data_IF_102847998023
#
_entry.id   IF_102847998023
#
_cell.length_a   1.000
_cell.length_b   1.000
_cell.length_c   1.000
_cell.angle_alpha   90.00
_cell.angle_beta   90.00
_cell.angle_gamma   90.00
#
_symmetry.space_group_name_H-M   'P 1'
#
loop_
_entity.id
_entity.type
_entity.pdbx_description
1 polymer ?
#
# COMPACT_ATOMS: atom_id res chain seq x y z
N UNK A 1 2.53 13.44 -25.67
CA UNK A 1 1.45 12.76 -25.34
C UNK A 1 0.75 11.41 -24.58
N UNK A 2 -0.07 10.98 -23.67
CA UNK A 2 0.43 10.29 -22.80
C UNK A 2 -0.46 8.92 -23.74
N UNK A 3 0.08 7.98 -23.77
CA UNK A 3 -0.64 6.77 -24.69
C UNK A 3 -1.49 6.22 -23.69
N UNK A 4 -2.62 5.99 -24.28
CA UNK A 4 -3.59 5.18 -23.48
C UNK A 4 -3.94 3.59 -24.03
N UNK A 5 -4.02 2.64 -22.93
CA UNK A 5 -4.25 1.50 -23.43
C UNK A 5 -5.63 1.18 -22.62
N UNK A 6 -6.13 0.28 -23.86
CA UNK A 6 -7.68 0.43 -23.15
C UNK A 6 -8.27 -1.27 -23.35
N UNK A 7 -9.20 -1.50 -22.35
CA UNK A 7 -10.08 -3.09 -22.48
C UNK A 7 -9.31 -4.00 -22.57
N UNK A 8 -7.98 -3.87 -22.55
CA UNK A 8 -7.10 -5.23 -22.47
C UNK A 8 -6.73 -6.44 -21.55
N UNK A 9 -6.46 -7.41 -21.70
CA UNK A 9 -6.47 -8.47 -21.29
C UNK A 9 -5.17 -9.11 -21.27
N UNK A 10 -4.29 -8.98 -20.04
CA UNK A 10 -2.71 -9.07 -20.42
C UNK A 10 -2.76 -10.87 -19.49
N UNK A 11 -2.45 -12.26 -20.29
CA UNK A 11 -2.09 -12.96 -19.43
C UNK A 11 -0.58 -13.24 -19.74
N UNK A 12 0.04 -14.30 -18.70
CA UNK A 12 1.07 -15.20 -18.87
C UNK A 12 2.43 -15.12 -19.20
N UNK A 13 2.83 -13.39 -19.12
CA UNK A 13 3.70 -12.72 -20.00
C UNK A 13 4.91 -12.39 -18.88
N UNK A 14 5.62 -11.51 -18.77
CA UNK A 14 6.27 -10.99 -18.85
C UNK A 14 5.57 -9.13 -19.55
N UNK A 15 6.01 -8.33 -18.53
CA UNK A 15 5.71 -6.64 -18.92
C UNK A 15 6.70 -5.69 -18.42
N UNK A 16 7.69 -5.34 -19.11
CA UNK A 16 9.18 -4.52 -18.73
C UNK A 16 8.77 -3.39 -18.98
N UNK A 17 9.44 -1.95 -18.21
CA UNK A 17 9.59 -0.70 -18.22
C UNK A 17 8.92 0.08 -18.97
N UNK A 18 8.22 0.64 -18.71
CA UNK A 18 7.30 1.09 -19.39
C UNK A 18 7.27 3.38 -18.36
N UNK A 19 6.92 4.03 -19.65
CA UNK A 19 6.70 5.68 -19.04
C UNK A 19 5.97 6.04 -19.53
N UNK A 20 5.03 7.22 -18.65
CA UNK A 20 3.98 7.65 -19.56
C UNK A 20 2.96 7.09 -20.26
N UNK A 21 2.51 5.91 -19.87
CA UNK A 21 1.31 5.32 -20.46
C UNK A 21 0.06 5.26 -19.35
N UNK A 22 -1.20 5.52 -19.67
CA UNK A 22 -2.42 4.51 -18.68
C UNK A 22 -3.30 3.90 -19.01
N UNK A 23 -3.28 2.90 -18.49
CA UNK A 23 -3.87 1.57 -18.80
C UNK A 23 -5.39 1.93 -17.99
N UNK A 24 -6.19 1.66 -19.08
CA UNK A 24 -7.81 2.20 -18.55
C UNK A 24 -8.58 0.63 -18.63
N UNK A 25 -9.06 0.22 -17.49
CA UNK A 25 -10.26 -0.86 -17.85
C UNK A 25 -9.39 -1.98 -18.44
N UNK A 26 -8.29 -2.17 -17.87
CA UNK A 26 -7.54 -3.19 -18.16
C UNK A 26 -6.93 -4.70 -17.22
N UNK A 27 -7.20 -6.11 -17.39
CA UNK A 27 -6.91 -6.73 -16.79
C UNK A 27 -5.86 -7.50 -17.10
N UNK A 28 -4.80 -7.96 -15.67
CA UNK A 28 -3.89 -8.08 -15.58
C UNK A 28 -3.62 -9.81 -14.52
N UNK A 29 -3.04 -10.51 -15.26
CA UNK A 29 -3.06 -12.22 -14.33
C UNK A 29 -2.13 -12.82 -15.11
N UNK A 30 -1.49 -12.93 -13.82
CA UNK A 30 -0.21 -14.31 -13.62
C UNK A 30 0.94 -13.01 -14.31
N UNK A 31 0.90 -11.77 -14.48
CA UNK A 31 2.05 -11.10 -15.09
C UNK A 31 3.19 -10.84 -14.32
N UNK A 32 4.27 -10.97 -14.88
CA UNK A 32 5.24 -10.66 -14.35
C UNK A 32 6.18 -9.28 -14.69
N UNK A 33 6.24 -8.41 -13.48
CA UNK A 33 6.59 -7.22 -13.36
C UNK A 33 7.97 -6.98 -12.74
N UNK A 34 8.19 -7.95 -12.06
CA UNK A 34 9.45 -7.92 -11.20
C UNK A 34 10.52 -7.11 -11.64
N UNK A 35 11.28 -6.48 -11.04
CA UNK A 35 12.69 -5.48 -11.50
C UNK A 35 12.22 -4.77 -13.03
N UNK A 36 11.02 -4.74 -12.41
CA UNK A 36 10.96 -3.27 -13.75
C UNK A 36 10.10 -1.61 -12.95
N UNK A 37 10.55 -0.51 -14.12
CA UNK A 37 10.46 0.34 -13.92
C UNK A 37 9.40 1.10 -14.48
N UNK A 38 8.22 1.86 -13.77
CA UNK A 38 7.22 2.19 -14.08
C UNK A 38 6.80 3.87 -13.70
N UNK A 39 7.22 4.95 -14.36
CA UNK A 39 7.34 6.04 -13.90
C UNK A 39 6.24 6.82 -14.59
N UNK A 40 5.19 7.50 -13.65
CA UNK A 40 4.03 8.41 -14.17
C UNK A 40 3.39 7.36 -14.99
N UNK A 41 3.13 6.77 -14.73
CA UNK A 41 1.84 5.16 -14.87
C UNK A 41 0.63 5.18 -14.24
N UNK A 42 -0.70 5.86 -15.14
CA UNK A 42 -1.65 5.67 -15.12
C UNK A 42 -2.31 4.19 -14.83
N UNK A 43 -3.16 3.53 -13.59
CA UNK A 43 -3.82 1.94 -13.48
C UNK A 43 -5.39 2.82 -13.64
N UNK A 44 -6.01 2.67 -14.04
CA UNK A 44 -7.62 3.18 -13.43
C UNK A 44 -8.80 2.44 -14.16
N UNK A 45 -9.53 1.76 -13.17
CA UNK A 45 -10.42 0.68 -13.62
C UNK A 45 -9.56 -0.08 -13.53
N UNK A 46 -8.56 -0.42 -13.45
CA UNK A 46 -7.57 -2.07 -13.59
C UNK A 46 -8.28 -3.03 -12.63
N UNK A 47 -7.58 -4.24 -12.86
CA UNK A 47 -7.66 -5.41 -12.03
C UNK A 47 -6.58 -5.89 -12.09
N UNK A 48 -5.71 -6.65 -11.19
CA UNK A 48 -4.71 -7.58 -11.17
C UNK A 48 -4.67 -8.76 -10.41
N UNK A 49 -4.40 -9.82 -10.68
CA UNK A 49 -4.68 -11.38 -10.39
C UNK A 49 -3.44 -11.51 -10.31
N UNK A 50 -2.65 -11.97 -9.17
CA UNK A 50 -1.60 -13.69 -8.95
C UNK A 50 -0.37 -12.54 -9.64
N UNK A 51 -0.21 -11.54 -10.00
CA UNK A 51 0.60 -10.67 -10.70
C UNK A 51 1.90 -10.25 -9.48
N UNK A 52 3.44 -10.63 -9.79
CA UNK A 52 4.69 -10.33 -9.22
C UNK A 52 5.09 -9.16 -9.44
N UNK A 53 4.91 -8.06 -8.69
CA UNK A 53 5.67 -6.63 -8.63
C UNK A 53 7.03 -6.66 -8.19
N UNK A 54 7.52 -7.82 -7.07
CA UNK A 54 9.13 -7.51 -6.35
C UNK A 54 9.77 -6.68 -7.40
N UNK A 55 10.41 -5.82 -6.28
CA UNK A 55 12.01 -4.58 -6.75
C UNK A 55 10.79 -3.31 -7.59
N UNK A 56 10.13 -4.04 -8.12
CA UNK A 56 9.26 -2.67 -9.12
C UNK A 56 9.18 -1.67 -8.55
N UNK A 57 9.69 -0.53 -9.32
CA UNK A 57 9.60 1.07 -9.10
C UNK A 57 8.16 1.67 -9.56
N UNK A 58 7.22 1.69 -8.87
CA UNK A 58 5.83 2.69 -9.41
C UNK A 58 5.77 3.69 -9.04
N UNK A 59 6.95 4.68 -8.91
CA UNK A 59 6.89 6.20 -8.06
C UNK A 59 6.57 7.13 -8.90
N UNK A 60 5.46 8.21 -8.60
CA UNK A 60 4.84 8.85 -8.97
C UNK A 60 3.78 8.35 -9.79
N UNK A 61 2.97 7.09 -9.77
CA UNK A 61 1.71 6.59 -10.34
C UNK A 61 0.32 7.19 -9.82
N UNK A 62 -0.77 6.62 -10.73
CA UNK A 62 -1.93 6.68 -10.36
C UNK A 62 -2.58 5.58 -10.25
N UNK A 63 -2.72 4.95 -8.90
CA UNK A 63 -3.94 3.83 -9.24
C UNK A 63 -4.91 4.11 -8.78
N UNK A 64 -6.12 4.04 -9.43
CA UNK A 64 -7.30 4.74 -9.13
C UNK A 64 -8.05 4.05 -9.38
N UNK A 65 -9.09 3.21 -8.63
CA UNK A 65 -10.95 2.35 -8.71
C UNK A 65 -9.73 0.85 -9.18
N UNK A 66 -8.79 0.61 -9.03
CA UNK A 66 -7.90 -0.55 -9.02
C UNK A 66 -8.16 -1.54 -8.26
N UNK A 67 -7.77 -2.91 -8.58
CA UNK A 67 -7.94 -4.21 -7.65
C UNK A 67 -6.80 -4.79 -7.68
N UNK A 68 -5.89 -5.25 -6.76
CA UNK A 68 -4.79 -6.05 -7.06
C UNK A 68 -5.31 -7.38 -5.63
N UNK A 69 -5.16 -8.26 -6.43
CA UNK A 69 -5.65 -9.87 -5.72
C UNK A 69 -4.32 -10.65 -5.62
N UNK A 70 -4.38 -11.54 -4.30
CA UNK A 70 -2.95 -12.17 -4.89
C UNK A 70 -1.77 -11.86 -5.02
N UNK A 71 -1.41 -10.41 -5.25
CA UNK A 71 -0.18 -10.48 -6.10
C UNK A 71 0.82 -10.44 -5.01
N UNK A 72 2.21 -10.78 -5.63
CA UNK A 72 3.37 -10.71 -4.87
C UNK A 72 3.91 -9.16 -5.26
N UNK A 73 4.19 -8.38 -3.85
CA UNK A 73 4.97 -7.29 -4.27
C UNK A 73 5.75 -6.81 -3.31
N UNK A 74 6.86 -7.78 -3.09
CA UNK A 74 7.93 -7.12 -1.95
C UNK A 74 9.16 -6.53 -2.53
N UNK A 75 9.25 -5.34 -1.84
CA UNK A 75 10.09 -4.28 -2.07
C UNK A 75 9.46 -3.32 -3.20
N UNK A 76 8.39 -3.45 -3.06
CA UNK A 76 7.56 -2.84 -4.36
C UNK A 76 8.00 -1.41 -3.56
N UNK A 77 8.17 -0.50 -5.09
CA UNK A 77 8.27 1.24 -4.31
C UNK A 77 7.27 2.33 -4.98
N UNK A 78 6.09 2.33 -4.22
CA UNK A 78 5.39 3.48 -4.62
C UNK A 78 5.21 5.05 -4.35
N UNK A 79 6.36 5.35 -3.91
CA UNK A 79 6.82 6.73 -2.88
C UNK A 79 6.66 7.40 -4.36
N UNK A 80 5.60 8.53 -3.72
CA UNK A 80 5.21 9.47 -4.16
C UNK A 80 4.20 9.84 -5.30
N UNK A 81 3.57 8.53 -5.06
CA UNK A 81 2.65 7.96 -5.80
C UNK A 81 0.64 8.55 -5.05
N UNK A 82 0.05 8.44 -6.02
CA UNK A 82 -1.73 8.46 -5.87
C UNK A 82 -2.32 7.26 -5.73
N UNK A 83 -3.38 7.05 -4.71
CA UNK A 83 -4.44 5.69 -4.47
C UNK A 83 -5.79 6.86 -4.22
N UNK A 84 -6.89 6.24 -5.12
CA UNK A 84 -8.01 6.66 -4.97
C UNK A 84 -8.90 5.31 -5.14
N UNK A 85 -9.65 4.70 -4.44
CA UNK A 85 -10.78 4.13 -4.33
C UNK A 85 -10.30 2.42 -4.56
N UNK A 86 -9.02 2.20 -4.24
CA UNK A 86 -8.73 1.00 -4.92
C UNK A 86 -8.65 0.04 -3.69
N UNK A 87 -8.16 -1.31 -3.91
CA UNK A 87 -7.80 -1.99 -2.81
C UNK A 87 -6.71 -2.80 -2.90
N UNK A 88 -6.13 -3.86 -1.98
CA UNK A 88 -5.17 -4.83 -1.65
C UNK A 88 -5.68 -6.06 -1.49
N UNK A 89 -5.88 -7.06 -1.72
CA UNK A 89 -6.83 -7.96 -1.18
C UNK A 89 -5.60 -9.19 -1.06
N UNK A 90 -5.25 -10.12 -0.42
CA UNK A 90 -4.62 -11.26 -0.21
C UNK A 90 -3.23 -11.07 -0.71
N UNK A 91 -2.29 -9.80 -0.49
CA UNK A 91 -1.00 -9.36 -0.83
C UNK A 91 0.15 -9.64 -0.23
N UNK A 92 1.22 -9.81 -0.63
CA UNK A 92 2.50 -9.96 0.15
C UNK A 92 3.04 -8.72 -0.53
N UNK A 93 3.32 -7.50 0.83
CA UNK A 93 3.81 -6.21 0.58
C UNK A 93 4.45 -5.84 1.45
N UNK A 94 5.42 -6.91 1.76
CA UNK A 94 6.89 -6.80 2.59
C UNK A 94 7.95 -5.62 1.99
N UNK A 95 8.65 -5.04 3.03
CA UNK A 95 9.09 -4.17 2.30
C UNK A 95 9.15 -3.08 1.39
N UNK A 96 7.35 -2.77 1.56
CA UNK A 96 6.81 -2.08 0.36
C UNK A 96 7.29 -0.56 0.69
N UNK A 97 7.72 0.56 -0.02
CA UNK A 97 7.81 2.06 0.61
C UNK A 97 6.42 2.69 -0.41
N UNK A 98 5.29 3.09 0.39
CA UNK A 98 4.36 4.07 0.11
C UNK A 98 4.72 6.24 0.64
N UNK A 99 6.18 5.96 1.14
CA UNK A 99 6.39 7.52 1.12
C UNK A 99 6.17 8.45 0.41
N UNK A 100 5.85 9.10 0.99
CA UNK A 100 5.40 10.69 0.34
C UNK A 100 3.68 10.41 -0.46
N UNK A 101 3.11 9.28 -0.33
CA UNK A 101 1.89 8.86 -0.96
C UNK A 101 0.85 9.56 -0.55
N UNK A 102 -0.61 9.86 -1.34
CA UNK A 102 -1.72 10.42 -0.87
C UNK A 102 -2.21 9.23 -1.12
N UNK A 103 -3.32 8.54 -0.28
CA UNK A 103 -3.86 7.66 -0.05
C UNK A 103 -5.52 7.80 0.00
N UNK A 104 -6.06 7.73 -0.54
CA UNK A 104 -7.71 7.78 -0.34
C UNK A 104 -8.53 7.13 -0.82
N UNK A 105 -9.37 6.64 0.36
CA UNK A 105 -10.52 5.53 0.50
C UNK A 105 -10.31 4.47 -0.54
N UNK A 106 -8.99 3.53 0.21
CA UNK A 106 -7.67 2.75 -0.21
C UNK A 106 -8.21 1.43 0.93
N UNK A 107 -8.57 0.02 -0.04
CA UNK A 107 -8.51 -1.06 1.58
C UNK A 107 -7.63 -1.58 1.38
N UNK A 108 -7.00 -1.49 2.52
CA UNK A 108 -5.59 -2.97 2.74
C UNK A 108 -6.58 -4.25 3.21
N UNK A 109 -6.76 -5.77 2.76
CA UNK A 109 -7.35 -6.01 3.29
C UNK A 109 -6.59 -7.48 3.40
N UNK A 110 -6.15 -8.29 4.71
CA UNK A 110 -5.55 -9.79 4.69
C UNK A 110 -4.08 -9.91 3.87
N UNK A 111 -3.52 -8.55 4.34
CA UNK A 111 -2.12 -8.48 3.53
C UNK A 111 -1.09 -8.39 4.67
N UNK A 112 0.17 -9.39 4.06
CA UNK A 112 1.16 -9.19 4.79
C UNK A 112 2.18 -7.77 4.46
N UNK A 113 2.75 -6.76 5.41
CA UNK A 113 2.62 -5.50 5.30
C UNK A 113 3.66 -4.97 5.93
N UNK A 114 4.53 -5.86 6.29
CA UNK A 114 6.04 -6.45 7.32
C UNK A 114 6.80 -5.19 7.07
N UNK A 115 7.52 -4.53 7.98
CA UNK A 115 8.89 -3.57 7.47
C UNK A 115 8.53 -2.69 6.20
N UNK A 116 6.99 -2.60 5.97
CA UNK A 116 7.08 -1.05 5.17
C UNK A 116 6.76 -0.04 6.20
N UNK A 117 7.26 1.13 4.55
CA UNK A 117 7.43 2.20 5.23
C UNK A 117 6.26 3.03 4.31
N UNK A 118 5.35 3.50 5.77
CA UNK A 118 4.33 4.75 4.90
C UNK A 118 4.79 5.99 5.70
N UNK A 119 6.06 6.64 5.58
CA UNK A 119 6.33 7.89 5.99
C UNK A 119 5.83 8.90 5.33
N UNK A 120 5.44 9.95 6.18
CA UNK A 120 5.07 11.45 5.48
C UNK A 120 3.62 11.08 4.35
N UNK A 121 3.29 9.96 4.57
CA UNK A 121 1.68 9.78 3.78
C UNK A 121 0.71 10.70 4.24
N UNK A 122 0.18 11.31 3.30
CA UNK A 122 -1.47 12.01 3.54
C UNK A 122 -2.67 10.57 3.59
N UNK A 123 -3.41 10.20 4.67
CA UNK A 123 -4.33 9.24 4.44
C UNK A 123 -5.55 10.41 4.77
N UNK A 124 -6.79 9.95 3.88
CA UNK A 124 -8.19 9.73 3.87
C UNK A 124 -9.24 9.08 3.72
N UNK A 125 -9.44 8.60 4.94
CA UNK A 125 -10.44 7.24 5.00
C UNK A 125 -9.96 5.90 4.26
N UNK A 126 -8.68 5.80 4.66
CA UNK A 126 -8.30 4.41 4.45
C UNK A 126 -8.96 3.14 5.84
N UNK A 127 -8.77 2.16 4.92
CA UNK A 127 -9.37 0.77 5.61
C UNK A 127 -8.24 0.01 5.81
N UNK A 128 -7.60 -0.38 6.83
CA UNK A 128 -6.84 -1.63 6.93
C UNK A 128 -7.83 -2.36 8.15
N UNK A 129 -7.92 -3.89 7.42
CA UNK A 129 -8.78 -5.00 8.02
C UNK A 129 -7.72 -6.23 8.23
N UNK A 130 -7.76 -6.82 9.05
CA UNK A 130 -6.85 -8.56 9.05
C UNK A 130 -5.25 -7.99 8.66
N UNK A 131 -4.73 -6.80 8.71
CA UNK A 131 -3.12 -7.17 7.96
C UNK A 131 -1.88 -7.21 8.92
N UNK A 132 -0.99 -7.64 8.41
CA UNK A 132 0.28 -8.17 8.91
C UNK A 132 1.15 -6.74 8.99
N UNK A 133 1.19 -5.49 10.23
CA UNK A 133 1.64 -4.37 10.19
C UNK A 133 3.04 -4.63 10.64
N UNK A 134 3.88 -5.78 11.21
CA UNK A 134 4.83 -5.89 11.97
C UNK A 134 5.90 -4.97 11.72
N UNK A 135 6.32 -4.05 12.64
CA UNK A 135 7.87 -3.48 12.04
C UNK A 135 7.49 -2.68 10.98
N UNK A 136 5.80 -2.28 10.73
CA UNK A 136 5.60 -1.02 9.91
C UNK A 136 6.12 0.37 9.96
N UNK A 137 7.12 1.07 9.14
CA UNK A 137 7.19 2.86 9.89
C UNK A 137 6.03 3.91 9.50
N UNK A 138 5.52 4.53 10.26
CA UNK A 138 4.48 5.64 9.62
C UNK A 138 4.91 6.71 10.17
N UNK A 139 6.12 7.55 10.28
CA UNK A 139 7.02 8.70 10.37
C UNK A 139 6.30 9.83 9.97
N UNK A 140 5.86 10.88 10.53
CA UNK A 140 5.22 11.60 9.97
C UNK A 140 3.62 11.79 9.27
N UNK A 141 3.35 10.28 9.41
CA UNK A 141 2.08 10.44 9.03
C UNK A 141 1.09 10.63 10.15
N UNK A 142 -0.06 11.45 10.01
CA UNK A 142 -1.16 11.38 10.84
C UNK A 142 -2.04 9.94 10.73
N UNK A 143 -2.09 9.78 12.04
CA UNK A 143 -2.90 8.22 11.89
C UNK A 143 -4.43 8.80 12.87
N UNK A 144 -4.81 9.83 12.92
CA UNK A 144 -6.18 10.07 12.86
C UNK A 144 -6.94 9.49 12.34
N UNK A 145 -8.13 8.88 13.00
CA UNK A 145 -9.55 8.04 12.50
C UNK A 145 -9.00 6.62 11.58
N UNK A 146 -7.54 6.76 11.95
CA UNK A 146 -7.28 5.04 10.92
C UNK A 146 -7.55 3.75 12.24
N UNK A 147 -8.18 2.75 11.64
CA UNK A 147 -8.31 1.45 12.79
C UNK A 147 -7.43 0.82 12.68
N UNK A 148 -6.92 0.36 13.63
CA UNK A 148 -5.79 -0.35 13.35
C UNK A 148 -6.09 -1.69 14.10
N UNK A 149 -7.36 -1.82 15.06
CA UNK A 149 -7.99 -2.98 15.79
C UNK A 149 -7.78 -4.50 16.06
N UNK A 150 -8.04 -4.44 14.77
CA UNK A 150 -7.82 -5.90 14.13
C UNK A 150 -6.18 -6.22 13.65
N UNK A 151 -5.25 -5.43 13.60
CA UNK A 151 -4.06 -5.54 12.64
C UNK A 151 -3.18 -6.07 13.78
N UNK A 152 -2.12 -7.03 12.66
CA UNK A 152 -0.58 -7.03 13.66
C UNK A 152 0.02 -6.18 13.68
N UNK A 153 0.49 -5.27 14.48
CA UNK A 153 1.31 -3.87 14.91
C UNK A 153 2.23 -3.91 15.99
N UNK A 154 3.06 -5.30 16.20
CA UNK A 154 4.13 -5.40 17.00
C UNK A 154 5.58 -4.39 16.57
N UNK A 155 5.78 -4.09 16.97
CA UNK A 155 7.13 -3.22 16.48
C UNK A 155 7.12 -1.85 16.02
N UNK A 156 5.55 -1.55 15.48
CA UNK A 156 5.32 -0.51 14.35
C UNK A 156 6.37 0.24 15.16
N UNK A 157 6.26 1.64 14.33
CA UNK A 157 7.47 2.92 14.36
C UNK A 157 6.28 3.70 14.21
N UNK A 158 6.50 4.85 14.86
CA UNK A 158 5.03 6.05 14.74
C UNK A 158 5.43 6.83 15.58
N UNK A 159 5.06 8.48 14.92
CA UNK A 159 5.16 9.55 16.12
C UNK A 159 4.36 9.99 17.16
N UNK A 160 4.94 9.86 18.47
CA UNK A 160 3.67 9.89 19.39
C UNK A 160 2.77 10.94 19.33
N UNK A 161 3.64 12.13 18.67
CA UNK A 161 2.28 13.71 18.73
C UNK A 161 1.49 13.17 17.47
N UNK A 162 1.45 12.00 16.39
CA UNK A 162 0.20 11.71 15.53
C UNK A 162 -0.39 10.77 15.68
N UNK A 163 -0.69 10.46 16.90
CA UNK A 163 -1.47 9.38 17.14
C UNK A 163 -2.84 10.09 17.54
N UNK A 164 -3.19 10.91 17.56
CA UNK A 164 -4.69 11.90 18.34
C UNK A 164 -5.74 11.23 17.24
N UNK A 165 -6.60 10.39 17.95
CA UNK A 165 -7.79 9.63 17.23
C UNK A 165 -7.28 8.36 16.41
N UNK A 166 -6.12 7.40 16.88
CA UNK A 166 -5.74 6.40 16.23
C UNK A 166 -6.88 5.37 17.11
N UNK A 167 -7.41 4.09 16.59
CA UNK A 167 -8.49 3.48 16.82
C UNK A 167 -7.45 2.22 17.19
N UNK A 168 -7.50 1.47 18.22
CA UNK A 168 -6.25 0.11 18.40
C UNK A 168 -7.69 -0.39 19.51
N UNK A 169 -7.04 -1.95 19.62
CA UNK A 169 -7.66 -2.87 20.47
C UNK A 169 -6.66 -2.94 22.22
N UNK A 170 -7.16 -3.31 23.57
CA UNK A 170 -6.68 -3.18 24.56
C UNK A 170 -5.32 -3.63 24.49
N UNK A 171 -5.03 -5.09 23.81
CA UNK A 171 -3.55 -5.15 23.97
C UNK A 171 -2.57 -4.36 23.53
N UNK A 172 -3.17 -3.81 22.22
CA UNK A 172 -2.23 -3.06 21.07
C UNK A 172 -2.02 -1.20 22.19
N UNK A 173 -3.18 -0.84 22.32
CA UNK A 173 -2.83 0.08 24.13
C UNK A 173 -1.90 -0.02 24.75
N UNK A 174 -1.55 -0.83 25.05
CA UNK A 174 -0.70 -1.35 25.91
C UNK A 174 0.63 -1.29 25.61
N UNK A 175 1.45 -1.64 24.13
CA UNK A 175 2.06 -1.40 23.26
C UNK A 175 2.53 0.00 23.23
N UNK A 176 1.15 1.11 22.49
CA UNK A 176 1.51 2.48 22.71
C UNK A 176 1.82 3.20 23.91
N UNK A 177 1.49 2.58 24.94
CA UNK A 177 1.22 2.96 26.61
C UNK A 177 2.67 3.73 26.75
N UNK A 178 3.64 2.28 26.48
CA UNK A 178 5.30 2.51 26.64
C UNK A 178 5.84 3.50 25.84
N UNK A 179 5.45 4.11 24.12
CA UNK A 179 5.60 5.38 24.11
C UNK A 179 5.66 6.80 24.37
N UNK A 180 4.67 6.32 25.73
CA UNK A 180 4.58 7.62 26.48
C UNK A 180 5.24 7.35 27.74
N UNK A 181 6.00 6.72 27.91
CA UNK A 181 6.81 6.22 29.28
C UNK A 181 6.08 6.10 30.20
N UNK A 182 4.65 4.80 29.98
CA UNK A 182 3.66 4.55 31.09
C UNK A 182 4.58 3.80 31.42
N UNK A 183 4.20 3.11 32.64
CA UNK A 183 4.80 2.06 33.31
C UNK A 183 3.73 1.39 33.83
N UNK A 184 3.38 -0.26 32.98
CA UNK A 184 2.49 -1.33 33.29
C UNK A 184 2.76 -2.38 34.38
N UNK A 185 2.30 -2.32 35.90
CA UNK A 185 2.83 -3.22 36.66
C UNK A 185 1.89 -4.37 36.60
#
# INVERSE_FOLDING_TARGET
MIEDIQNQVFCDKTINSTKEIDFKNCQFKNIDFSDSEFQKVGFVDCHFENCDFSNTVLNECSIIRTKLNNCKMIGTDFSGSYFLESSFESCNLMYTNYSNTNIKKTLFQNNNVEKSSFNEVKLDKIKLHNNNLIESEWIGTNLKNVDLSDCKIDGIIVDKNLLNGLIVNENQAISFSKLLGIVIK
#
